data_IF_703470172555
#
_entry.id   IF_703470172555
#
_cell.length_a   1.000
_cell.length_b   1.000
_cell.length_c   1.000
_cell.angle_alpha   90.00
_cell.angle_beta   90.00
_cell.angle_gamma   90.00
#
_symmetry.space_group_name_H-M   'P 1'
#
loop_
_entity.id
_entity.type
_entity.pdbx_description
1 polymer ?
#
# COMPACT_ATOMS: atom_id res chain seq x y z
N UNK A 1 -6.91 12.36 -8.85
CA UNK A 1 -6.99 13.88 -9.79
C UNK A 1 -6.32 14.83 -8.90
N UNK A 2 -5.18 16.22 -9.42
CA UNK A 2 -4.53 17.06 -9.00
C UNK A 2 -5.50 17.88 -8.59
N UNK A 3 -5.34 18.17 -7.16
CA UNK A 3 -6.23 19.17 -6.73
C UNK A 3 -6.27 20.72 -7.60
N UNK A 4 -4.90 21.22 -7.61
CA UNK A 4 -4.94 22.35 -8.34
C UNK A 4 -4.80 22.63 -9.61
N UNK A 5 -4.82 21.34 -10.59
CA UNK A 5 -4.83 21.35 -11.88
C UNK A 5 -6.07 20.50 -12.56
N UNK A 6 -7.51 19.53 -11.83
CA UNK A 6 -7.98 18.52 -11.90
C UNK A 6 -8.07 17.87 -12.64
N UNK A 7 -7.01 17.39 -12.99
CA UNK A 7 -6.37 16.44 -13.72
C UNK A 7 -5.33 15.09 -13.47
N UNK A 8 -5.65 14.05 -14.16
CA UNK A 8 -4.95 12.83 -13.51
C UNK A 8 -3.59 13.36 -13.42
N UNK A 9 -2.75 12.85 -12.98
CA UNK A 9 -1.32 12.52 -12.51
C UNK A 9 -0.95 11.10 -11.96
N UNK A 10 0.31 11.01 -12.26
CA UNK A 10 0.82 9.73 -11.65
C UNK A 10 0.16 8.07 -11.98
N UNK A 11 -0.51 8.06 -13.17
CA UNK A 11 -1.56 6.94 -13.19
C UNK A 11 -0.63 5.91 -14.05
N UNK A 12 -0.94 4.88 -13.39
CA UNK A 12 -0.28 3.22 -14.19
C UNK A 12 -1.38 3.73 -15.92
N UNK A 13 -2.07 4.19 -15.84
CA UNK A 13 -2.91 4.30 -17.51
C UNK A 13 -2.31 5.45 -17.89
N UNK A 14 -1.37 5.23 -18.42
CA UNK A 14 -0.86 6.46 -19.16
C UNK A 14 -1.22 7.74 -20.02
N UNK A 15 -2.29 6.99 -20.80
CA UNK A 15 -3.59 7.45 -21.86
C UNK A 15 -4.80 8.33 -21.01
N UNK A 16 -4.34 7.96 -19.61
CA UNK A 16 -5.31 9.25 -19.01
C UNK A 16 -4.93 10.61 -18.04
N UNK A 17 -3.70 10.54 -18.18
CA UNK A 17 -2.39 11.22 -17.54
C UNK A 17 -2.29 12.41 -18.57
N UNK A 18 -2.96 13.79 -17.51
CA UNK A 18 -3.40 15.46 -18.26
C UNK A 18 -5.07 15.05 -18.23
N UNK A 19 -5.59 14.71 -18.40
CA UNK A 19 -6.69 14.26 -18.89
C UNK A 19 -8.10 14.86 -17.49
N UNK A 20 -9.13 15.29 -17.72
CA UNK A 20 -9.87 15.76 -16.73
C UNK A 20 -10.93 14.17 -16.83
N UNK A 21 -10.78 13.21 -16.61
CA UNK A 21 -11.37 12.19 -16.25
C UNK A 21 -12.68 11.77 -15.37
N UNK A 22 -13.13 13.22 -14.41
CA UNK A 22 -14.11 12.99 -13.77
C UNK A 22 -15.32 13.88 -14.90
N UNK A 23 -14.97 14.62 -15.41
CA UNK A 23 -15.60 16.00 -16.05
C UNK A 23 -16.29 14.76 -17.50
N UNK A 24 -14.93 14.13 -18.28
CA UNK A 24 -15.30 13.36 -19.36
C UNK A 24 -15.97 11.99 -19.10
N UNK A 25 -15.92 11.42 -18.13
CA UNK A 25 -16.87 10.50 -17.10
C UNK A 25 -18.31 11.26 -17.05
N UNK A 26 -18.35 11.97 -16.65
CA UNK A 26 -19.65 12.80 -16.12
C UNK A 26 -20.40 13.00 -17.92
N UNK A 27 -19.80 13.74 -18.66
CA UNK A 27 -20.37 14.61 -20.17
C UNK A 27 -20.48 12.93 -20.74
N UNK A 28 -20.44 12.08 -20.37
CA UNK A 28 -20.05 10.80 -21.55
C UNK A 28 -21.64 9.85 -20.77
N UNK A 29 -21.88 10.10 -19.30
CA UNK A 29 -22.86 9.60 -18.79
C UNK A 29 -23.76 9.87 -18.27
N UNK A 30 -23.80 11.46 -18.35
CA UNK A 30 -24.48 12.50 -18.01
C UNK A 30 -25.25 12.01 -16.55
N UNK A 31 -24.03 11.54 -15.68
CA UNK A 31 -24.20 11.59 -14.45
C UNK A 31 -22.54 11.89 -13.50
N UNK A 32 -23.02 12.51 -12.19
CA UNK A 32 -22.22 12.57 -11.57
C UNK A 32 -20.93 11.49 -10.90
N UNK A 33 -19.76 11.87 -11.38
CA UNK A 33 -18.46 11.10 -11.06
C UNK A 33 -17.94 11.64 -9.88
N UNK A 34 -17.61 10.49 -9.32
CA UNK A 34 -16.78 11.07 -7.97
C UNK A 34 -15.16 9.96 -8.66
N UNK A 35 -13.65 10.89 -8.14
CA UNK A 35 -12.39 10.16 -8.61
C UNK A 35 -11.87 9.98 -7.37
N UNK A 36 -11.01 8.56 -6.46
CA UNK A 36 -10.62 8.58 -5.63
C UNK A 36 -9.32 7.45 -5.83
N UNK A 37 -8.41 7.30 -5.38
CA UNK A 37 -6.98 6.42 -5.60
C UNK A 37 -7.70 5.23 -5.32
N UNK A 38 -7.37 4.20 -5.53
CA UNK A 38 -7.39 2.57 -5.63
C UNK A 38 -7.21 2.24 -3.71
N UNK A 39 -6.04 2.51 -3.30
CA UNK A 39 -5.83 2.67 -2.35
C UNK A 39 -6.23 3.27 -1.09
N UNK A 40 -6.28 4.56 -1.52
CA UNK A 40 -7.73 5.21 -0.58
C UNK A 40 -9.23 4.58 -0.99
N UNK A 41 -9.77 4.00 -1.65
CA UNK A 41 -10.91 3.20 -1.95
C UNK A 41 -10.87 2.20 -1.02
N UNK A 42 -9.62 1.28 -0.48
CA UNK A 42 -9.50 0.29 -0.13
C UNK A 42 -9.77 0.69 1.54
N UNK A 43 -8.69 1.44 1.75
CA UNK A 43 -8.82 1.58 3.20
C UNK A 43 -10.43 2.39 3.55
N UNK A 44 -10.92 3.01 2.77
CA UNK A 44 -12.44 3.75 3.24
C UNK A 44 -13.24 2.00 3.41
N UNK A 45 -12.84 1.29 2.26
CA UNK A 45 -14.61 -0.18 2.62
C UNK A 45 -13.68 -0.71 3.93
N UNK A 46 -12.18 -0.81 4.33
CA UNK A 46 -11.99 -1.57 5.10
C UNK A 46 -12.41 -1.29 6.55
N UNK A 47 -12.65 0.37 6.41
CA UNK A 47 -12.92 1.19 8.23
C UNK A 47 -14.30 1.48 8.16
N UNK A 48 -14.71 0.89 7.05
CA UNK A 48 -16.22 0.87 6.68
C UNK A 48 -16.94 -0.31 7.87
N UNK A 49 -17.12 -1.08 6.82
CA UNK A 49 -17.36 -2.63 6.81
C UNK A 49 -16.13 -3.59 7.03
N UNK A 50 -15.25 -3.77 6.95
CA UNK A 50 -14.49 -4.08 6.69
C UNK A 50 -13.67 -4.73 8.26
N UNK A 51 -11.97 -4.94 8.24
CA UNK A 51 -11.47 -5.37 9.22
C UNK A 51 -10.97 -4.45 10.33
N UNK A 52 -10.83 -3.33 9.50
CA UNK A 52 -11.09 -1.86 10.65
C UNK A 52 -12.41 -1.19 11.24
N UNK A 53 -13.56 -2.29 10.74
CA UNK A 53 -14.97 -1.14 11.45
C UNK A 53 -14.79 -0.50 12.52
N UNK A 54 -14.01 -1.19 12.98
CA UNK A 54 -14.11 -0.91 14.74
C UNK A 54 -12.75 0.30 15.49
N UNK A 55 -12.12 0.51 14.41
CA UNK A 55 -10.98 1.23 14.84
C UNK A 55 -10.88 2.45 14.64
N UNK A 56 -9.79 3.30 15.19
CA UNK A 56 -10.42 4.99 15.04
C UNK A 56 -8.80 5.59 13.78
N UNK A 57 -8.00 4.36 13.97
CA UNK A 57 -6.97 4.98 13.04
C UNK A 57 -6.40 3.49 12.50
N UNK A 58 -6.73 3.94 11.01
CA UNK A 58 -6.05 2.52 10.11
C UNK A 58 -5.56 3.10 9.26
N UNK A 59 -4.69 2.26 8.99
CA UNK A 59 -3.57 2.48 7.35
C UNK A 59 -3.87 1.35 6.46
N UNK A 60 -4.11 1.56 5.39
CA UNK A 60 -4.48 0.66 4.47
C UNK A 60 -3.34 0.62 3.73
N UNK A 61 -2.44 -0.73 3.51
CA UNK A 61 -1.75 -1.29 2.45
C UNK A 61 -1.70 -2.24 1.16
N UNK A 62 -1.88 -1.66 0.30
CA UNK A 62 -1.65 -2.90 -0.88
C UNK A 62 -0.68 -2.92 -1.34
N UNK A 63 -0.65 -4.21 -1.57
CA UNK A 63 1.24 -4.67 -1.64
C UNK A 63 0.38 -5.62 -2.66
N UNK A 64 0.85 -4.95 -4.14
CA UNK A 64 0.67 -5.85 -5.79
C UNK A 64 1.08 -5.31 -6.60
N UNK A 65 0.58 -5.28 -7.46
CA UNK A 65 1.64 -4.79 -8.89
C UNK A 65 2.54 -3.53 -8.56
N UNK A 66 2.31 -2.52 -7.48
CA UNK A 66 2.53 -1.49 -7.09
C UNK A 66 2.74 -1.91 -5.59
N UNK A 67 2.87 -0.45 -5.11
CA UNK A 67 2.76 -0.34 -3.50
C UNK A 67 1.84 0.98 -3.31
N UNK A 68 0.90 0.69 -2.56
CA UNK A 68 -0.42 1.78 -1.98
C UNK A 68 -0.54 1.84 -1.20
N UNK A 69 -1.03 3.11 -0.47
CA UNK A 69 -1.37 3.01 0.93
C UNK A 69 -2.51 4.07 1.33
N UNK A 70 -3.68 3.79 1.89
CA UNK A 70 -4.64 5.09 2.07
C UNK A 70 -4.67 4.78 3.74
N UNK A 71 -5.01 6.01 4.39
CA UNK A 71 -5.31 6.76 5.77
C UNK A 71 -7.32 6.56 5.82
N UNK A 72 -7.48 6.01 7.18
CA UNK A 72 -8.80 6.57 7.56
C UNK A 72 -8.43 6.86 9.32
N UNK A 73 -8.93 7.90 9.63
CA UNK A 73 -8.87 8.30 11.06
C UNK A 73 -10.89 8.59 11.05
N UNK A 74 -11.06 8.10 12.21
CA UNK A 74 -12.53 8.15 12.90
C UNK A 74 -13.32 7.82 11.52
N UNK A 75 -12.88 7.00 10.72
CA UNK A 75 -13.54 6.33 9.45
C UNK A 75 -13.50 7.34 8.73
N UNK A 76 -12.73 8.42 8.25
CA UNK A 76 -13.09 9.47 7.23
C UNK A 76 -11.47 9.47 6.60
N UNK A 77 -11.33 8.82 5.44
CA UNK A 77 -10.43 9.41 4.36
C UNK A 77 -9.54 10.75 4.50
N UNK A 78 -8.24 10.08 4.89
CA UNK A 78 -7.30 11.47 4.91
C UNK A 78 -6.41 11.47 3.34
N UNK A 79 -6.88 12.43 2.69
CA UNK A 79 -6.26 12.67 0.99
C UNK A 79 -4.90 13.55 1.09
N UNK A 80 -4.70 14.23 2.45
CA UNK A 80 -3.93 15.35 2.57
C UNK A 80 -3.83 16.58 1.22
N UNK A 81 -3.38 17.71 1.62
CA UNK A 81 -3.61 19.09 1.15
C UNK A 81 -2.97 18.57 -0.06
N UNK A 82 -2.07 17.84 -1.15
CA UNK A 82 -1.67 17.31 -2.18
C UNK A 82 -2.59 16.43 -2.81
N UNK A 83 -3.46 15.56 -1.97
CA UNK A 83 -4.14 14.40 -2.54
C UNK A 83 -2.86 12.99 -2.64
N UNK A 84 -1.75 13.09 -1.88
CA UNK A 84 -1.04 12.13 -1.75
C UNK A 84 -0.39 11.68 -0.24
N UNK A 85 -1.66 11.87 0.58
CA UNK A 85 -1.63 11.01 1.30
C UNK A 85 -1.62 9.07 1.41
N UNK A 86 -0.79 8.61 2.19
CA UNK A 86 -0.32 7.24 1.64
C UNK A 86 0.36 6.63 0.58
N UNK A 87 0.80 8.02 -0.13
CA UNK A 87 1.70 7.66 -1.26
C UNK A 87 3.19 6.91 -0.65
N UNK A 88 3.08 5.66 0.31
CA UNK A 88 4.59 5.64 1.05
C UNK A 88 5.47 4.15 0.24
N UNK A 89 4.49 4.10 -0.54
CA UNK A 89 5.56 2.86 -1.49
C UNK A 89 6.78 3.84 -2.67
N UNK A 90 6.47 5.27 -2.70
CA UNK A 90 7.56 6.16 -2.87
C UNK A 90 8.57 6.60 -1.86
N UNK A 91 8.39 6.39 -1.10
CA UNK A 91 9.23 6.63 -0.06
C UNK A 91 11.08 5.34 0.12
N UNK A 92 11.71 5.95 -0.20
CA UNK A 92 12.77 5.17 0.25
C UNK A 92 12.81 3.83 1.07
N UNK A 93 13.24 2.76 1.01
CA UNK A 93 13.33 1.69 2.42
C UNK A 93 13.88 1.83 3.74
N UNK A 94 13.48 1.76 4.19
CA UNK A 94 14.48 2.14 5.82
C UNK A 94 15.39 1.26 5.96
N UNK A 95 16.28 1.83 6.44
CA UNK A 95 17.56 0.92 7.06
C UNK A 95 17.81 -0.02 6.39
N UNK A 96 18.19 0.36 5.11
CA UNK A 96 18.85 -1.21 4.29
C UNK A 96 19.73 -1.60 4.32
N UNK A 97 19.71 -2.95 3.90
CA UNK A 97 20.68 -3.83 4.63
C UNK A 97 21.36 -4.57 3.78
N UNK A 98 22.48 -5.53 3.82
CA UNK A 98 23.20 -6.30 3.46
C UNK A 98 22.19 -7.82 3.81
N UNK A 99 21.46 -8.67 3.07
CA UNK A 99 20.89 -10.15 3.58
C UNK A 99 21.14 -11.27 2.65
N UNK A 100 21.78 -11.88 2.82
CA UNK A 100 21.72 -13.42 1.94
C UNK A 100 22.58 -13.02 0.59
N UNK A 101 23.76 -12.12 0.54
CA UNK A 101 24.13 -11.79 -0.77
C UNK A 101 23.77 -10.48 -1.50
N UNK A 102 22.65 -9.79 -0.89
CA UNK A 102 21.83 -8.95 -1.29
C UNK A 102 22.03 -7.62 -0.62
N UNK A 103 22.55 -6.92 -1.19
CA UNK A 103 22.73 -4.92 -0.92
C UNK A 103 21.58 -4.41 -1.13
N UNK A 104 20.39 -3.82 0.31
CA UNK A 104 19.14 -3.14 -0.55
C UNK A 104 19.31 -1.81 -0.96
N UNK A 105 21.28 -1.13 -0.79
CA UNK A 105 21.06 -0.31 -1.05
C UNK A 105 21.45 0.09 -2.71
N UNK A 106 21.72 -1.27 -3.43
CA UNK A 106 21.76 -1.40 -4.57
C UNK A 106 20.46 -1.69 -5.17
N UNK A 107 19.85 -0.89 -5.56
CA UNK A 107 18.06 -0.63 -5.81
C UNK A 107 17.91 -0.51 -7.48
N UNK A 108 16.90 -1.01 -8.28
CA UNK A 108 16.38 -0.89 -9.44
C UNK A 108 15.71 0.25 -8.98
N UNK A 109 15.99 1.52 -10.29
CA UNK A 109 15.43 3.03 -10.74
C UNK A 109 13.63 2.64 -10.72
N UNK A 110 12.89 3.41 -10.04
CA UNK A 110 11.50 3.57 -9.89
C UNK A 110 11.22 4.42 -10.72
N UNK A 111 10.26 3.70 -11.25
CA UNK A 111 9.33 4.67 -12.53
C UNK A 111 8.98 6.31 -12.39
N UNK A 112 9.21 6.82 -10.34
CA UNK A 112 8.68 7.68 -9.94
C UNK A 112 10.43 8.82 -10.63
N UNK A 113 11.16 8.08 -11.05
CA UNK A 113 12.39 8.31 -11.06
C UNK A 113 13.62 8.59 -10.22
N UNK A 114 13.30 8.12 -8.96
CA UNK A 114 14.05 8.06 -7.74
C UNK A 114 14.30 5.93 -7.77
N UNK A 115 15.76 6.52 -6.76
CA UNK A 115 16.00 5.00 -6.82
C UNK A 115 15.86 4.23 -5.33
N UNK A 116 15.66 2.67 -4.88
CA UNK A 116 15.33 2.45 -3.59
C UNK A 116 13.67 2.75 -3.14
N UNK A 117 13.06 3.12 -3.73
CA UNK A 117 11.49 3.70 -3.50
C UNK A 117 11.30 1.61 -2.78
N UNK A 118 10.21 1.79 -1.75
CA UNK A 118 9.90 0.46 -0.99
C UNK A 118 9.00 0.01 -2.02
N UNK A 119 8.34 0.02 -2.82
CA UNK A 119 7.71 -0.23 -4.24
C UNK A 119 8.58 -1.40 -5.10
N UNK A 120 9.79 -0.66 -5.28
CA UNK A 120 10.83 -1.77 -5.95
C UNK A 120 11.09 -3.17 -5.12
N UNK A 121 10.99 -3.56 -3.97
CA UNK A 121 11.07 -4.01 -2.83
C UNK A 121 9.84 -4.73 -2.87
N UNK A 122 8.87 -4.25 -1.88
CA UNK A 122 7.88 -4.77 -1.62
C UNK A 122 6.40 -5.13 -2.52
N UNK A 123 6.43 -4.88 -3.81
CA UNK A 123 5.34 -5.16 -4.95
C UNK A 123 5.81 -6.58 -5.41
N UNK A 124 4.97 -6.97 -6.30
CA UNK A 124 4.77 -8.84 -6.38
C UNK A 124 6.18 -8.86 -7.29
N UNK A 125 5.97 -7.88 -8.51
CA UNK A 125 7.62 -7.70 -9.07
C UNK A 125 8.93 -7.73 -8.53
N UNK A 126 8.70 -6.87 -7.34
CA UNK A 126 10.15 -6.39 -6.45
C UNK A 126 10.29 -8.07 -5.83
N UNK A 127 9.08 -8.48 -5.22
CA UNK A 127 9.67 -9.78 -4.90
C UNK A 127 10.33 -11.16 -5.22
N UNK A 128 9.34 -10.99 -7.05
CA UNK A 128 10.03 -11.66 -7.99
C UNK A 128 11.54 -11.81 -8.65
N UNK A 129 11.73 -10.39 -8.56
CA UNK A 129 13.37 -9.47 -8.49
C UNK A 129 14.24 -10.10 -7.51
N UNK A 130 13.85 -10.00 -5.85
CA UNK A 130 14.60 -10.82 -5.00
C UNK A 130 14.72 -11.87 -5.03
N UNK A 131 13.89 -12.54 -5.40
CA UNK A 131 14.01 -14.29 -6.15
C UNK A 131 14.74 -14.74 -6.94
N UNK A 132 15.19 -13.85 -8.34
CA UNK A 132 15.65 -14.02 -8.85
C UNK A 132 16.89 -13.81 -8.74
N UNK A 133 17.48 -12.30 -8.28
CA UNK A 133 18.79 -12.29 -7.82
C UNK A 133 19.42 -13.49 -6.88
N UNK A 134 18.74 -13.84 -5.92
CA UNK A 134 19.22 -14.79 -4.71
C UNK A 134 19.28 -16.51 -5.50
N UNK A 135 18.07 -16.89 -6.32
CA UNK A 135 18.26 -18.52 -6.88
C UNK A 135 18.75 -18.55 -8.00
N UNK A 136 18.35 -17.36 -9.68
CA UNK A 136 18.67 -17.57 -10.69
C UNK A 136 17.58 -17.78 -11.12
N UNK A 137 16.18 -17.37 -10.80
CA UNK A 137 15.38 -18.56 -11.06
C UNK A 137 14.09 -17.12 -10.78
N UNK A 138 13.30 -16.74 -11.89
CA UNK A 138 12.42 -15.62 -12.02
C UNK A 138 10.99 -16.62 -11.81
N UNK A 139 10.01 -16.25 -10.86
CA UNK A 139 8.97 -17.21 -10.44
C UNK A 139 7.72 -15.80 -10.20
N UNK A 140 6.66 -16.57 -10.86
CA UNK A 140 5.51 -15.61 -10.33
C UNK A 140 5.35 -15.46 -8.85
N UNK A 141 4.81 -14.33 -8.10
CA UNK A 141 5.10 -14.29 -6.97
C UNK A 141 4.04 -14.99 -6.02
N UNK A 142 3.47 -15.52 -6.54
CA UNK A 142 2.50 -16.67 -5.62
C UNK A 142 3.06 -18.01 -5.68
N UNK A 143 4.21 -17.91 -6.62
CA UNK A 143 4.68 -19.67 -6.74
C UNK A 143 6.44 -19.26 -5.65
N UNK A 144 6.28 -17.84 -5.19
CA UNK A 144 8.01 -18.27 -4.43
C UNK A 144 7.11 -18.10 -2.99
N UNK A 145 7.81 -19.86 -2.54
CA UNK A 145 8.35 -20.28 -1.33
C UNK A 145 9.34 -19.91 -0.67
N UNK A 146 10.65 -19.55 -1.42
CA UNK A 146 11.86 -19.86 -1.05
C UNK A 146 11.88 -19.10 0.34
N UNK A 147 12.33 -20.10 1.65
CA UNK A 147 12.12 -19.63 2.98
C UNK A 147 13.39 -18.26 2.80
N UNK A 148 14.47 -18.18 2.81
CA UNK A 148 15.15 -17.10 2.38
C UNK A 148 14.77 -15.62 2.10
N UNK A 149 14.50 -15.66 0.31
CA UNK A 149 13.88 -14.89 -0.03
C UNK A 149 11.90 -14.22 0.49
N UNK A 150 11.71 -15.43 1.26
CA UNK A 150 10.32 -14.62 2.05
C UNK A 150 10.56 -14.11 3.29
N UNK A 151 11.91 -14.53 4.17
CA UNK A 151 12.22 -13.77 5.34
C UNK A 151 13.12 -12.45 4.78
N UNK A 152 13.73 -11.81 3.89
CA UNK A 152 13.83 -10.68 3.04
C UNK A 152 12.31 -9.95 3.16
N UNK A 153 11.91 -10.41 2.82
CA UNK A 153 10.47 -9.87 2.42
C UNK A 153 10.01 -9.67 3.42
N UNK A 154 9.84 -10.22 4.69
CA UNK A 154 8.68 -9.99 5.79
C UNK A 154 9.75 -8.75 6.74
N UNK A 155 11.30 -8.59 6.35
CA UNK A 155 11.97 -8.02 7.15
C UNK A 155 11.90 -6.60 6.69
N UNK A 156 12.04 -6.71 5.66
CA UNK A 156 11.48 -5.01 4.63
C UNK A 156 10.08 -4.68 5.07
N UNK A 157 9.07 -5.62 5.07
CA UNK A 157 7.61 -5.40 4.98
C UNK A 157 7.68 -4.35 6.77
N UNK A 158 8.47 -5.22 7.60
CA UNK A 158 8.14 -4.89 8.98
C UNK A 158 9.13 -3.44 9.50
N UNK A 159 10.14 -2.76 8.44
CA UNK A 159 10.87 -1.99 8.84
C UNK A 159 9.82 -0.78 8.47
N UNK A 160 9.06 -1.07 7.26
CA UNK A 160 8.70 -0.28 6.53
C UNK A 160 7.21 0.16 7.92
N UNK A 161 6.83 -1.08 7.80
CA UNK A 161 5.73 -0.66 8.59
C UNK A 161 5.82 -0.24 9.62
N UNK A 162 6.88 -0.20 10.56
CA UNK A 162 7.71 0.37 11.88
C UNK A 162 7.65 2.07 11.23
N UNK A 163 8.13 2.69 10.37
CA UNK A 163 7.95 3.78 9.79
C UNK A 163 6.40 4.08 10.12
N UNK A 164 5.76 3.04 9.42
CA UNK A 164 4.03 3.97 9.67
C UNK A 164 3.72 4.04 10.84
N UNK A 165 3.76 2.96 11.87
CA UNK A 165 3.37 3.20 13.08
C UNK A 165 4.35 4.27 13.86
N UNK A 166 5.80 4.65 13.67
CA UNK A 166 6.15 5.75 14.38
C UNK A 166 5.55 6.96 14.06
N UNK A 167 5.06 6.96 12.55
CA UNK A 167 4.56 8.78 12.38
C UNK A 167 2.83 8.67 12.62
N UNK A 168 2.05 7.84 12.44
CA UNK A 168 1.00 7.68 12.23
C UNK A 168 0.20 6.61 13.51
N UNK A 169 1.02 6.09 14.46
CA UNK A 169 0.85 5.29 15.58
C UNK A 169 -1.02 4.49 15.46
N UNK A 170 -1.36 4.01 14.48
CA UNK A 170 -2.27 3.39 14.10
C UNK A 170 -2.92 2.09 14.98
N UNK A 171 -4.21 2.05 14.87
CA UNK A 171 -4.44 0.40 16.14
C UNK A 171 -4.48 -0.35 15.11
N UNK A 172 -4.63 -0.60 13.55
CA UNK A 172 -4.88 -1.28 12.49
C UNK A 172 -4.24 -0.69 11.15
N UNK A 173 -3.15 -2.30 10.97
CA UNK A 173 -2.55 -1.75 9.52
C UNK A 173 -3.35 -2.93 8.91
N UNK A 174 -4.40 -2.97 7.92
CA UNK A 174 -4.92 -3.90 7.07
C UNK A 174 -3.85 -4.38 5.70
N UNK A 175 -3.67 -5.35 5.44
CA UNK A 175 -2.83 -5.47 4.14
C UNK A 175 -4.35 -6.12 2.88
N UNK A 176 -3.95 -5.52 1.66
CA UNK A 176 -4.66 -5.77 0.17
C UNK A 176 -3.21 -6.05 -0.93
N UNK A 177 -4.49 -6.42 -1.99
CA UNK A 177 -3.30 -6.62 -2.97
C UNK A 177 -2.80 -8.47 -2.48
N UNK A 178 -2.44 -9.07 -4.02
CA UNK A 178 -2.13 -10.42 -4.01
C UNK A 178 -1.15 -11.14 -2.99
N UNK A 179 -0.21 -9.72 -2.80
CA UNK A 179 0.65 -10.49 -1.66
C UNK A 179 0.62 -10.29 -0.05
N UNK A 180 -1.05 -9.62 -0.14
CA UNK A 180 -1.80 -9.82 1.00
C UNK A 180 -2.31 -11.47 1.59
N UNK A 181 -2.51 -12.33 0.51
CA UNK A 181 -2.69 -13.77 0.92
C UNK A 181 -1.12 -14.75 1.31
N UNK A 182 -0.30 -13.80 1.60
CA UNK A 182 1.01 -14.78 1.95
C UNK A 182 1.14 -15.01 3.53
N UNK A 183 0.31 -16.13 4.09
CA UNK A 183 -0.70 -16.28 5.53
C UNK A 183 0.74 -15.80 6.69
N UNK A 184 1.96 -15.95 6.65
CA UNK A 184 3.35 -15.76 7.36
C UNK A 184 3.61 -14.18 7.64
N UNK A 185 2.87 -13.40 6.68
CA UNK A 185 3.41 -12.01 7.35
C UNK A 185 2.92 -11.38 8.54
N UNK A 186 1.69 -12.34 8.91
CA UNK A 186 0.35 -11.67 9.92
C UNK A 186 1.06 -12.07 11.16
N UNK A 187 1.90 -13.31 11.14
CA UNK A 187 2.63 -13.77 12.21
C UNK A 187 3.59 -13.49 12.51
N UNK A 188 4.44 -13.71 11.34
CA UNK A 188 5.94 -12.69 11.38
C UNK A 188 6.39 -11.48 11.48
N UNK A 189 6.15 -10.44 10.80
CA UNK A 189 5.99 -9.16 10.48
C UNK A 189 5.77 -8.43 11.78
N UNK A 190 4.65 -8.80 12.79
CA UNK A 190 4.25 -7.93 14.05
C UNK A 190 5.82 -8.15 15.27
N UNK A 191 6.13 -9.95 14.99
CA UNK A 191 7.12 -10.08 16.13
C UNK A 191 8.44 -8.93 15.20
N UNK A 192 9.00 -8.86 14.14
CA UNK A 192 9.69 -7.77 13.87
C UNK A 192 9.84 -6.42 13.44
N UNK A 193 8.39 -6.05 13.81
CA UNK A 193 8.54 -4.92 13.48
C UNK A 193 9.16 -3.88 14.81
N UNK A 194 9.12 -4.45 16.15
CA UNK A 194 9.69 -4.15 17.21
C UNK A 194 10.68 -3.93 17.46
N UNK A 195 11.43 -4.41 16.66
CA UNK A 195 12.98 -3.82 16.63
C UNK A 195 13.01 -2.22 16.10
N UNK A 196 12.36 -1.55 15.24
CA UNK A 196 12.42 -0.40 14.59
C UNK A 196 11.84 0.29 14.91
N UNK A 197 10.77 0.23 16.25
CA UNK A 197 9.62 1.35 16.64
C UNK A 197 10.10 1.70 17.91
N UNK A 198 9.46 2.87 17.76
CA UNK A 198 9.98 3.52 18.71
C UNK A 198 8.92 3.71 20.19
N UNK A 199 9.13 2.97 20.74
CA UNK A 199 7.77 2.57 21.95
C UNK A 199 8.56 0.82 22.25
N UNK A 200 8.69 0.72 23.85
CA UNK A 200 9.00 -0.53 24.33
C UNK A 200 7.81 -1.55 24.19
N UNK A 201 6.60 -0.78 23.76
CA UNK A 201 5.65 -1.52 23.76
C UNK A 201 4.75 -1.21 22.43
N UNK A 202 3.91 -2.15 21.45
CA UNK A 202 3.61 -2.17 20.27
C UNK A 202 1.70 -2.35 20.54
N UNK A 203 0.61 -2.09 20.27
CA UNK A 203 -0.25 -2.88 20.44
C UNK A 203 -1.14 -2.66 19.11
N UNK A 204 -0.35 -1.72 17.61
CA UNK A 204 -0.95 -1.86 16.13
C UNK A 204 -1.25 -3.47 16.38
N UNK A 205 -2.04 -3.38 15.80
CA UNK A 205 -2.72 -5.10 14.56
C UNK A 205 -2.24 -5.03 13.09
N UNK A 206 -1.98 -6.11 12.68
CA UNK A 206 -1.86 -6.44 11.24
C UNK A 206 -2.73 -7.52 10.93
N UNK A 207 -3.46 -6.93 9.68
CA UNK A 207 -4.81 -7.93 9.43
C UNK A 207 -4.92 -8.23 8.10
N UNK A 208 -5.36 -9.11 7.53
CA UNK A 208 -5.58 -9.39 6.23
C UNK A 208 -6.99 -8.24 5.70
N UNK A 209 -7.19 -8.03 4.81
CA UNK A 209 -8.51 -7.85 4.14
C UNK A 209 -9.98 -8.51 4.19
N UNK A 210 -10.98 -7.77 4.41
CA UNK A 210 -12.36 -9.01 4.90
C UNK A 210 -12.97 -9.07 3.42
N UNK A 211 -12.92 -8.16 2.50
CA UNK A 211 -13.89 -7.65 0.94
C UNK A 211 -12.65 -8.46 0.12
N UNK A 212 -11.56 -8.71 -0.14
CA UNK A 212 -10.28 -9.31 -0.70
C UNK A 212 -10.06 -8.18 -2.19
N UNK A 213 -10.33 -8.45 -3.16
CA UNK A 213 -9.94 -7.47 -4.29
C UNK A 213 -11.44 -7.02 -4.90
N UNK A 214 -12.49 -7.19 -4.14
CA UNK A 214 -13.92 -5.84 -4.06
C UNK A 214 -13.32 -5.05 -3.27
N UNK A 215 -12.68 -5.11 -2.21
CA UNK A 215 -12.60 -3.69 -0.97
C UNK A 215 -12.23 -2.41 -2.02
N UNK A 216 -11.54 -2.36 -3.05
CA UNK A 216 -11.97 -0.95 -3.72
C UNK A 216 -13.23 -0.40 -4.53
N UNK A 217 -13.43 -1.47 -5.46
CA UNK A 217 -14.79 -0.89 -5.76
C UNK A 217 -16.04 -0.88 -4.40
N UNK A 218 -16.40 -1.62 -3.85
CA UNK A 218 -16.71 -1.22 -2.23
C UNK A 218 -16.24 0.27 -1.51
N UNK A 219 -15.18 0.76 -1.63
CA UNK A 219 -14.71 1.86 -1.09
C UNK A 219 -15.50 2.93 -2.26
N UNK A 220 -15.29 2.74 -3.65
CA UNK A 220 -15.50 3.79 -4.16
C UNK A 220 -17.13 4.15 -4.28
N UNK A 221 -17.73 2.88 -4.28
CA UNK A 221 -19.64 3.42 -3.47
C UNK A 221 -19.92 3.84 -2.30
N UNK A 222 -18.90 3.84 -0.88
CA UNK A 222 -18.85 4.50 -0.34
C UNK A 222 -18.78 5.98 -0.45
N UNK A 223 -18.10 6.46 -1.05
CA UNK A 223 -17.44 7.76 -1.78
C UNK A 223 -18.72 8.62 -1.75
N UNK A 224 -20.21 8.16 -1.81
CA UNK A 224 -21.68 8.90 -1.73
C UNK A 224 -22.05 8.50 -0.86
N UNK A 225 -20.79 8.04 0.34
CA UNK A 225 -21.84 8.18 1.91
C UNK A 225 -21.53 9.66 2.48
N UNK A 226 -22.65 10.25 3.26
CA UNK A 226 -22.50 11.39 4.31
C UNK A 226 -21.79 11.31 5.20
N UNK A 227 -21.21 10.34 5.14
CA UNK A 227 -19.84 9.89 6.67
C UNK A 227 -18.61 10.90 5.95
N UNK A 228 -18.45 10.70 4.36
CA UNK A 228 -17.39 11.05 3.64
C UNK A 228 -17.58 12.73 3.55
N UNK A 229 -18.15 13.60 3.69
CA UNK A 229 -18.33 15.11 3.58
C UNK A 229 -17.77 15.43 4.70
#
# INVERSE_FOLDING_TARGET
>A
LCPATAIIKNANSICLIGKPLDRDLAQATGRDVRLENDANCFVVSEATDGAGAKDAVIFGAILGTGVGGGISIDGKQIRGLNAIAGEWGHNPLPWPQFMDGIDERDSDPCYCGQTGCIETFLSGPGLAHDHELHTGQRLAPDMITNEATLKRYEHRLARTLACVINILDPDLIVLGGGLSNIQRLYDNVPQLWHEWIFSDSCTTTLAPNVHGDSSGVRGAAWLWSTKYE
#
